data_IF_921171779752
#
_entry.id   IF_921171779752
#
_cell.length_a   1.000
_cell.length_b   1.000
_cell.length_c   1.000
_cell.angle_alpha   90.00
_cell.angle_beta   90.00
_cell.angle_gamma   90.00
#
_symmetry.space_group_name_H-M   'P 1'
#
loop_
_entity.id
_entity.type
_entity.pdbx_description
1 polymer ?
#
# COMPACT_ATOMS: atom_id res chain seq x y z
N UNK A 1 11.40 4.24 17.80
CA UNK A 1 12.45 3.93 18.88
C UNK A 1 13.56 4.15 17.71
N UNK A 2 13.52 2.76 16.46
CA UNK A 2 14.85 3.53 15.68
C UNK A 2 14.96 4.83 15.01
N UNK A 3 14.34 5.80 14.86
CA UNK A 3 14.09 7.14 14.97
C UNK A 3 15.39 7.90 15.47
N UNK A 4 15.67 7.68 16.86
CA UNK A 4 16.43 7.95 17.77
C UNK A 4 17.61 7.50 18.29
N UNK A 5 18.10 6.21 17.55
CA UNK A 5 19.14 6.12 17.45
C UNK A 5 19.77 5.39 16.33
N UNK A 6 20.53 5.72 15.38
CA UNK A 6 20.78 5.52 14.11
C UNK A 6 21.94 3.93 14.77
N UNK A 7 22.80 4.15 15.51
CA UNK A 7 23.84 3.16 16.02
C UNK A 7 23.19 2.03 16.89
N UNK A 8 21.94 1.77 17.09
CA UNK A 8 21.71 1.22 17.38
C UNK A 8 21.33 0.22 16.94
N UNK A 9 21.88 -1.05 17.39
CA UNK A 9 22.16 -2.72 16.77
C UNK A 9 21.24 -2.94 16.20
N UNK A 10 20.23 -2.56 16.34
CA UNK A 10 18.87 -3.26 15.85
C UNK A 10 18.04 -2.59 14.70
N UNK A 11 19.21 -1.26 14.39
CA UNK A 11 18.74 -0.31 12.54
C UNK A 11 18.52 -1.46 11.71
N UNK A 12 19.74 -2.07 11.77
CA UNK A 12 19.62 -2.89 10.08
C UNK A 12 18.41 -4.52 10.25
N UNK A 13 18.53 -4.87 11.44
CA UNK A 13 17.04 -6.26 11.60
C UNK A 13 15.59 -5.00 11.43
N UNK A 14 15.94 -3.54 11.74
CA UNK A 14 14.34 -3.11 11.33
C UNK A 14 14.49 -2.88 10.17
N UNK A 15 15.52 -2.41 9.46
CA UNK A 15 15.20 -2.35 7.97
C UNK A 15 15.42 -3.26 6.64
N UNK A 16 15.64 -4.84 7.61
CA UNK A 16 15.33 -6.24 6.80
C UNK A 16 13.66 -6.36 6.89
N UNK A 17 13.84 -5.94 8.46
CA UNK A 17 11.91 -6.75 8.40
C UNK A 17 11.34 -5.58 7.28
N UNK A 18 11.65 -3.89 7.20
CA UNK A 18 10.84 -3.11 6.70
C UNK A 18 10.82 -3.79 4.89
N UNK A 19 11.85 -4.00 4.45
CA UNK A 19 12.08 -4.98 2.93
C UNK A 19 11.16 -5.87 3.14
N UNK A 20 10.99 -7.05 4.10
CA UNK A 20 10.69 -7.97 3.83
C UNK A 20 8.88 -8.09 3.72
N UNK A 21 8.44 -6.42 4.32
CA UNK A 21 6.87 -6.69 4.57
C UNK A 21 6.49 -5.90 3.25
N UNK A 22 7.36 -4.97 2.48
CA UNK A 22 7.30 -4.48 1.08
C UNK A 22 7.42 -5.48 0.07
N UNK A 23 8.29 -6.31 0.28
CA UNK A 23 8.30 -7.79 -0.82
C UNK A 23 6.89 -8.38 -0.53
N UNK A 24 6.36 -8.71 0.40
CA UNK A 24 5.01 -9.56 0.53
C UNK A 24 4.14 -8.59 0.30
N UNK A 25 3.87 -7.53 0.67
CA UNK A 25 2.16 -6.89 0.10
C UNK A 25 2.84 -6.66 -1.91
N UNK A 26 3.78 -6.47 -2.40
CA UNK A 26 3.90 -6.26 -3.42
C UNK A 26 3.59 -7.65 -4.41
N UNK A 27 4.12 -8.84 -3.73
CA UNK A 27 3.88 -10.25 -4.04
C UNK A 27 2.65 -10.33 -4.07
N UNK A 28 1.73 -9.79 -3.10
CA UNK A 28 0.02 -10.42 -2.79
C UNK A 28 -0.68 -8.99 -3.57
N UNK A 29 0.03 -7.66 -4.21
CA UNK A 29 -0.76 -6.96 -5.07
C UNK A 29 -0.25 -7.69 -6.32
N UNK A 30 0.33 -8.72 -6.50
CA UNK A 30 1.10 -8.78 -8.31
C UNK A 30 -0.05 -9.67 -8.61
N UNK A 31 -0.58 -10.90 -7.42
CA UNK A 31 -1.18 -12.18 -7.25
C UNK A 31 -2.77 -11.57 -7.88
N UNK A 32 -3.26 -10.77 -6.86
CA UNK A 32 -4.58 -9.80 -7.36
C UNK A 32 -4.62 -9.02 -8.37
N UNK A 33 -3.67 -8.59 -9.11
CA UNK A 33 -3.53 -7.69 -10.13
C UNK A 33 -3.72 -8.37 -11.06
N UNK A 34 -2.83 -10.08 -10.97
CA UNK A 34 -3.33 -11.26 -12.45
C UNK A 34 -4.79 -11.99 -12.54
N UNK A 35 -5.16 -11.40 -11.46
CA UNK A 35 -6.90 -12.05 -11.52
C UNK A 35 -7.67 -11.72 -12.56
N UNK A 36 -8.72 -12.55 -13.10
CA UNK A 36 -9.61 -11.37 -13.59
C UNK A 36 -9.87 -10.38 -13.58
N UNK A 37 -9.72 -8.99 -13.72
CA UNK A 37 -10.64 -7.64 -13.23
C UNK A 37 -12.13 -7.53 -14.56
N UNK A 38 -13.03 -7.34 -13.83
CA UNK A 38 -14.22 -6.53 -14.37
C UNK A 38 -13.92 -5.11 -15.04
N UNK A 39 -15.22 -5.01 -16.42
CA UNK A 39 -14.69 -3.50 -17.08
C UNK A 39 -14.47 -2.40 -16.07
N UNK A 40 -15.26 -2.22 -15.03
CA UNK A 40 -15.01 -0.82 -13.93
C UNK A 40 -13.98 -0.89 -12.99
N UNK A 41 -13.29 -2.73 -12.77
CA UNK A 41 -12.77 -2.59 -11.63
C UNK A 41 -11.48 -2.32 -12.10
N UNK A 42 -11.03 -2.85 -13.02
CA UNK A 42 -9.81 -2.27 -14.10
C UNK A 42 -9.00 -0.81 -13.79
N UNK A 43 -9.51 0.04 -13.53
CA UNK A 43 -9.58 1.47 -13.62
C UNK A 43 -9.11 1.64 -12.19
N UNK A 44 -9.98 1.32 -11.25
CA UNK A 44 -9.99 1.62 -9.74
C UNK A 44 -8.20 0.72 -9.00
N UNK A 45 -8.35 -0.89 -9.69
CA UNK A 45 -7.24 -1.21 -9.05
C UNK A 45 -6.22 -0.38 -9.96
N UNK A 46 -6.28 -0.04 -10.74
CA UNK A 46 -4.55 0.84 -11.57
C UNK A 46 -4.40 1.82 -11.16
N UNK A 47 -5.66 2.55 -10.33
CA UNK A 47 -5.19 3.76 -9.67
C UNK A 47 -4.78 3.17 -8.01
N UNK A 48 -5.41 2.19 -7.43
CA UNK A 48 -4.89 1.81 -6.46
C UNK A 48 -3.14 1.33 -6.41
N UNK A 49 -3.11 0.52 -7.74
CA UNK A 49 -1.59 0.42 -8.00
C UNK A 49 -0.18 1.73 -7.94
N UNK A 50 -1.08 2.73 -8.50
CA UNK A 50 -0.33 4.06 -8.87
C UNK A 50 -0.38 4.35 -7.72
N UNK A 51 -1.25 4.55 -6.06
CA UNK A 51 -1.41 4.90 -5.41
C UNK A 51 -0.09 4.68 -4.38
N UNK A 52 -0.21 3.31 -4.50
CA UNK A 52 1.06 2.14 -3.48
C UNK A 52 2.45 2.61 -3.79
N UNK A 53 2.66 2.50 -5.76
CA UNK A 53 3.92 2.52 -6.20
C UNK A 53 4.33 3.75 -5.56
N UNK A 54 3.63 4.86 -5.56
CA UNK A 54 3.96 6.23 -5.53
C UNK A 54 4.44 6.53 -3.46
N UNK A 55 3.95 6.06 -3.03
CA UNK A 55 4.04 5.53 -1.50
C UNK A 55 5.30 4.54 -1.01
N UNK A 56 5.85 3.55 -2.34
CA UNK A 56 6.51 2.64 -2.10
C UNK A 56 7.90 3.69 -2.43
N UNK A 57 7.94 4.06 -3.66
CA UNK A 57 8.75 4.63 -4.56
C UNK A 57 9.44 6.10 -3.78
N UNK A 58 7.91 7.19 -3.54
CA UNK A 58 8.66 8.36 -3.03
C UNK A 58 8.62 8.45 -2.02
N UNK A 59 8.33 8.01 -0.58
CA UNK A 59 8.14 7.81 0.85
C UNK A 59 8.98 6.74 1.26
N UNK A 60 8.54 5.23 1.19
CA UNK A 60 9.51 4.16 2.18
C UNK A 60 10.29 3.69 1.30
N UNK A 61 10.78 3.77 0.30
CA UNK A 61 12.70 3.44 -0.13
C UNK A 61 12.97 4.42 0.03
N UNK A 62 13.01 5.53 0.17
CA UNK A 62 14.15 6.62 0.67
C UNK A 62 14.25 6.80 1.71
N UNK A 63 13.16 6.17 2.73
CA UNK A 63 13.14 6.51 4.59
C UNK A 63 14.01 5.35 4.93
N UNK A 64 13.80 4.05 3.82
CA UNK A 64 14.68 2.96 4.54
C UNK A 64 16.35 2.97 3.74
N UNK A 65 16.67 3.97 3.00
CA UNK A 65 17.65 4.60 2.75
C UNK A 65 18.01 5.44 3.77
N UNK A 66 17.78 6.57 3.90
CA UNK A 66 17.53 7.67 5.39
C UNK A 66 18.36 6.60 6.19
N UNK A 67 17.35 5.70 6.98
CA UNK A 67 17.31 5.50 7.76
C UNK A 67 19.41 4.80 7.80
N UNK A 68 19.00 3.70 6.79
CA UNK A 68 20.28 2.94 6.36
C UNK A 68 21.77 3.64 6.47
N UNK A 69 21.46 5.28 6.15
CA UNK A 69 22.63 6.01 5.92
C UNK A 69 22.78 6.86 7.21
N UNK A 70 21.83 6.79 8.35
CA UNK A 70 22.11 7.63 9.12
C UNK A 70 21.36 9.36 9.40
N UNK A 71 20.76 9.13 8.06
CA UNK A 71 20.34 10.54 7.91
C UNK A 71 18.62 11.00 8.19
N UNK A 72 19.03 11.69 9.19
CA UNK A 72 17.63 11.81 10.60
C UNK A 72 16.67 12.45 10.00
N UNK A 73 17.39 13.67 9.52
CA UNK A 73 16.45 15.14 9.01
C UNK A 73 15.78 14.88 7.78
N UNK A 74 16.46 13.56 7.20
CA UNK A 74 15.65 13.31 5.79
C UNK A 74 14.72 12.38 5.84
N UNK A 75 14.76 11.37 6.95
CA UNK A 75 14.08 10.41 7.41
C UNK A 75 12.78 10.81 8.01
N UNK A 76 12.96 12.17 8.87
CA UNK A 76 12.07 12.87 9.64
C UNK A 76 11.14 13.61 8.29
N UNK A 77 11.94 14.29 7.40
CA UNK A 77 10.96 14.71 6.31
C UNK A 77 10.32 13.70 6.01
N UNK A 78 10.72 12.93 5.49
CA UNK A 78 10.07 11.95 4.78
C UNK A 78 8.62 11.21 5.30
N UNK A 79 8.46 11.07 6.57
CA UNK A 79 7.91 10.67 7.59
C UNK A 79 6.36 11.66 7.74
N UNK A 80 7.32 12.75 8.09
CA UNK A 80 5.99 14.07 8.42
C UNK A 80 5.67 14.69 7.45
N UNK A 81 6.61 14.82 5.63
CA UNK A 81 5.81 15.47 5.00
C UNK A 81 5.62 14.98 3.59
N UNK A 82 6.43 13.68 3.08
CA UNK A 82 5.97 13.08 1.62
C UNK A 82 5.00 12.04 2.00
N UNK A 83 4.88 11.13 3.53
CA UNK A 83 4.37 10.10 3.50
C UNK A 83 2.96 10.05 3.94
N UNK A 84 2.64 11.25 4.67
CA UNK A 84 0.86 11.63 4.47
C UNK A 84 0.14 11.68 3.61
N UNK A 85 0.58 12.37 2.32
CA UNK A 85 -0.44 12.91 1.61
C UNK A 85 -0.40 11.50 0.82
N UNK A 86 0.33 10.82 0.03
CA UNK A 86 0.75 9.44 0.02
C UNK A 86 -0.15 8.52 0.17
N UNK A 87 -0.11 7.97 1.83
CA UNK A 87 -0.69 7.46 2.19
C UNK A 87 -2.11 8.09 2.17
N UNK A 88 -2.87 8.91 2.40
CA UNK A 88 -4.65 9.52 1.76
C UNK A 88 -4.41 9.06 0.75
N UNK A 89 -3.77 8.92 -0.32
CA UNK A 89 -4.44 9.05 -1.99
C UNK A 89 -4.17 7.36 -1.64
N UNK A 90 -3.40 6.43 -1.17
CA UNK A 90 -3.38 4.92 -1.07
C UNK A 90 -4.85 4.73 -0.25
N UNK A 91 -5.09 5.18 0.82
CA UNK A 91 -6.56 5.16 1.56
C UNK A 91 -7.76 5.35 0.33
N UNK A 92 -7.80 6.37 -0.18
CA UNK A 92 -8.97 6.91 -0.94
C UNK A 92 -8.75 6.34 -2.29
N UNK A 93 -8.03 5.65 -2.81
CA UNK A 93 -7.85 4.09 -3.61
C UNK A 93 -8.59 2.60 -3.53
N UNK A 94 -8.09 2.73 -2.05
CA UNK A 94 -8.84 1.37 -1.85
C UNK A 94 -10.36 1.73 -1.39
N UNK A 95 -10.44 2.65 -0.65
CA UNK A 95 -11.68 2.57 -0.24
C UNK A 95 -12.56 3.06 -1.43
N UNK A 96 -12.23 3.10 -2.57
CA UNK A 96 -12.92 2.98 -3.90
C UNK A 96 -13.08 1.96 -4.28
N UNK A 97 -12.00 1.36 -4.70
CA UNK A 97 -12.08 -0.30 -5.11
C UNK A 97 -12.35 -1.65 -3.82
N UNK A 98 -12.84 -1.13 -2.58
CA UNK A 98 -13.53 -2.06 -1.69
C UNK A 98 -14.91 -1.55 -1.89
N UNK A 99 -15.36 -0.40 -2.15
CA UNK A 99 -16.97 -0.15 -2.79
C UNK A 99 -17.31 -0.63 -3.80
N UNK A 100 -16.41 -0.79 -4.91
CA UNK A 100 -16.59 -1.22 -5.81
C UNK A 100 -17.31 -2.58 -6.08
N UNK A 101 -16.11 -3.41 -4.99
CA UNK A 101 -16.75 -4.91 -5.35
C UNK A 101 -17.73 -5.16 -3.84
N UNK A 102 -17.44 -4.12 -2.86
CA UNK A 102 -19.00 -4.57 -1.78
C UNK A 102 -20.28 -4.14 -3.04
N UNK A 103 -20.64 -3.43 -3.52
CA UNK A 103 -21.55 -2.83 -4.46
C UNK A 103 -21.71 -3.91 -5.47
N UNK A 104 -20.72 -5.00 -6.13
CA UNK A 104 -20.80 -5.83 -7.20
C UNK A 104 -20.86 -7.28 -5.94
N UNK A 105 -20.61 -7.45 -5.12
CA UNK A 105 -20.91 -8.61 -4.82
C UNK A 105 -22.34 -8.73 -4.39
N UNK A 106 -23.43 -7.63 -3.22
CA UNK A 106 -24.51 -7.04 -3.55
C UNK A 106 -25.26 -7.25 -4.75
N UNK A 107 -25.08 -6.95 -5.74
CA UNK A 107 -25.57 -6.95 -7.04
C UNK A 107 -25.53 -8.40 -7.46
N UNK A 108 -24.65 -9.02 -7.15
CA UNK A 108 -24.28 -10.79 -7.80
C UNK A 108 -25.54 -11.41 -6.61
N UNK A 109 -25.32 -11.35 -5.56
CA UNK A 109 -26.72 -11.96 -4.54
C UNK A 109 -27.78 -11.80 -4.90
N UNK A 110 -28.40 -10.22 -4.62
CA UNK A 110 -29.74 -10.40 -4.85
C UNK A 110 -30.82 -10.93 -6.07
N UNK A 111 -30.22 -10.98 -7.37
CA UNK A 111 -30.53 -11.99 -8.29
C UNK A 111 -30.61 -13.68 -7.66
N UNK A 112 -29.84 -14.09 -6.88
CA UNK A 112 -29.66 -15.55 -6.66
C UNK A 112 -30.89 -15.94 -5.51
N UNK A 113 -31.42 -14.77 -4.87
CA UNK A 113 -32.57 -15.08 -4.02
C UNK A 113 -33.91 -15.14 -4.34
N UNK A 114 -34.10 -14.53 -5.93
CA UNK A 114 -35.10 -14.60 -6.56
C UNK A 114 -35.40 -15.56 -7.52
N UNK A 115 -34.52 -16.13 -7.31
CA UNK A 115 -34.20 -17.73 -8.49
C UNK A 115 -34.53 -19.19 -7.60
N UNK A 116 -34.43 -18.67 -6.21
CA UNK A 116 -34.83 -19.87 -4.60
C UNK A 116 -35.69 -19.50 -3.91
N UNK A 117 -36.76 -18.72 -4.57
CA UNK A 117 -37.58 -17.96 -3.62
C UNK A 117 -39.48 -18.82 -4.15
#
# INVERSE_FOLDING_TARGET
RALLHPDAPEVPDLVAKAENYLAKANTAWAIYAAMPHDGDEGPLASRLDAARQALIGQALKPLIDAIRAGRHDDADRLLMTVAPPLSVSLTQATDALDAFQAARGKAAYDPAQTYYG
#
